data_IF_000437974385
#
_entry.id   IF_000437974385
#
_cell.length_a   1.000
_cell.length_b   1.000
_cell.length_c   1.000
_cell.angle_alpha   90.00
_cell.angle_beta   90.00
_cell.angle_gamma   90.00
#
_symmetry.space_group_name_H-M   'P 1'
#
loop_
_entity.id
_entity.type
_entity.pdbx_description
1 polymer ?
#
# COMPACT_ATOMS: atom_id res chain seq x y z
N UNK A 1 4.33 22.68 12.24
CA UNK A 1 4.56 21.37 11.74
C UNK A 1 4.70 19.94 11.83
N UNK A 2 4.58 19.52 13.30
CA UNK A 2 4.26 18.24 13.72
C UNK A 2 2.56 17.75 13.13
N UNK A 3 1.72 18.53 13.16
CA UNK A 3 0.68 18.03 12.30
C UNK A 3 1.12 17.86 10.73
N UNK A 4 1.89 18.14 9.74
CA UNK A 4 2.62 17.66 8.00
C UNK A 4 3.07 16.49 8.87
N UNK A 5 3.65 16.35 9.38
CA UNK A 5 4.49 15.03 9.67
C UNK A 5 3.10 13.55 10.13
N UNK A 6 2.45 14.03 11.20
CA UNK A 6 1.59 13.39 11.22
C UNK A 6 0.49 12.96 10.17
N UNK A 7 0.32 13.44 9.00
CA UNK A 7 -0.97 13.87 7.76
C UNK A 7 0.31 12.81 6.79
N UNK A 8 1.71 12.92 6.64
CA UNK A 8 2.40 12.16 6.36
C UNK A 8 2.45 10.59 7.06
N UNK A 9 2.25 10.55 7.57
CA UNK A 9 2.45 9.05 8.27
C UNK A 9 1.16 8.06 8.26
N UNK A 10 0.45 9.17 8.22
CA UNK A 10 -1.33 8.49 7.38
C UNK A 10 -1.29 8.25 6.29
N UNK A 11 -0.69 9.18 5.50
CA UNK A 11 -0.69 8.64 4.27
C UNK A 11 0.49 7.56 3.97
N UNK A 12 1.73 7.92 4.61
CA UNK A 12 2.63 7.03 4.15
C UNK A 12 1.97 5.55 4.27
N UNK A 13 1.65 5.09 5.45
CA UNK A 13 0.35 4.09 6.04
C UNK A 13 -0.54 3.22 5.38
N UNK A 14 -1.44 4.50 4.62
CA UNK A 14 -2.31 4.68 3.53
C UNK A 14 -1.80 3.51 1.98
N UNK A 15 -0.61 4.09 1.87
CA UNK A 15 -0.19 3.78 0.70
C UNK A 15 0.96 2.02 0.56
N UNK A 16 1.08 1.94 1.95
CA UNK A 16 1.45 0.77 2.08
C UNK A 16 0.11 -0.58 1.93
N UNK A 17 -0.90 0.46 3.04
CA UNK A 17 -1.90 -1.05 3.59
C UNK A 17 -3.46 -0.71 3.02
N UNK A 18 -3.21 0.44 2.01
CA UNK A 18 -4.41 0.67 1.30
C UNK A 18 -5.78 1.30 2.01
N UNK A 19 -5.43 1.76 3.21
CA UNK A 19 -6.74 2.09 4.35
C UNK A 19 -5.72 3.05 5.48
N UNK A 20 -6.25 4.00 6.08
CA UNK A 20 -5.94 5.01 7.11
C UNK A 20 -5.59 4.14 8.20
N UNK A 21 -4.11 4.45 8.93
CA UNK A 21 -3.69 3.41 10.42
C UNK A 21 -5.26 3.55 11.18
N UNK A 22 -5.94 2.86 11.77
CA UNK A 22 -7.10 2.59 12.92
C UNK A 22 -6.68 3.49 14.42
N UNK A 23 -6.92 4.39 14.75
CA UNK A 23 -6.93 4.94 16.09
C UNK A 23 -6.80 3.84 16.87
N UNK A 24 -5.61 3.55 18.13
CA UNK A 24 -5.88 2.21 19.24
C UNK A 24 -6.35 3.60 20.15
N UNK A 25 -6.48 2.80 21.48
CA UNK A 25 -6.68 3.34 22.58
C UNK A 25 -5.18 3.51 23.23
N UNK A 26 -4.10 3.17 22.61
CA UNK A 26 -2.67 3.64 23.45
C UNK A 26 -2.39 4.51 22.38
N UNK A 27 -2.98 5.23 21.56
CA UNK A 27 -2.54 6.21 20.42
C UNK A 27 -1.52 5.63 19.35
N UNK A 28 -1.04 4.61 19.39
CA UNK A 28 -0.55 3.60 18.10
C UNK A 28 -1.49 3.37 17.27
N UNK A 29 -1.11 2.92 16.01
CA UNK A 29 -1.47 2.50 15.24
C UNK A 29 -1.62 1.16 15.55
N UNK A 30 -3.00 -0.11 14.74
CA UNK A 30 -3.02 -1.14 15.04
C UNK A 30 -2.20 -1.63 13.85
N UNK A 31 -1.21 -2.52 13.77
CA UNK A 31 -0.68 -2.82 12.75
C UNK A 31 -1.30 -3.87 12.14
N UNK A 32 -1.27 -4.06 10.94
CA UNK A 32 -1.60 -5.08 9.82
C UNK A 32 -0.56 -4.91 8.58
N UNK A 33 -0.64 -5.88 7.71
CA UNK A 33 0.74 -6.15 6.94
C UNK A 33 0.64 -5.40 5.50
N UNK A 34 1.69 -4.68 5.46
CA UNK A 34 1.82 -4.26 4.06
C UNK A 34 1.35 -5.19 2.98
N UNK A 35 0.97 -4.05 2.16
CA UNK A 35 0.46 -5.12 0.76
C UNK A 35 1.38 -4.75 -0.10
N UNK A 36 2.61 -4.27 0.35
CA UNK A 36 3.38 -3.95 -1.17
C UNK A 36 4.83 -4.12 0.00
N UNK A 37 6.20 -4.77 -0.71
CA UNK A 37 7.53 -4.76 -0.02
C UNK A 37 7.75 -3.11 0.76
N UNK A 38 8.17 -3.11 1.89
CA UNK A 38 8.57 -2.37 2.31
C UNK A 38 9.98 -2.10 2.42
N UNK A 39 11.05 -0.99 2.70
CA UNK A 39 12.33 -1.74 3.46
C UNK A 39 11.82 -2.07 5.08
N UNK A 40 13.26 -2.34 5.66
CA UNK A 40 13.29 -2.78 7.05
C UNK A 40 13.20 -1.31 7.79
N UNK A 41 12.27 -1.74 8.95
CA UNK A 41 12.57 -0.63 9.67
C UNK A 41 11.60 0.80 9.06
N UNK A 42 11.04 0.59 8.49
CA UNK A 42 9.34 1.25 7.50
C UNK A 42 8.95 1.67 8.71
N UNK A 43 7.98 0.72 9.62
CA UNK A 43 7.49 0.34 10.28
C UNK A 43 7.24 1.66 11.41
N UNK A 44 8.72 1.55 12.24
CA UNK A 44 9.29 1.61 13.13
C UNK A 44 9.56 3.71 12.88
N UNK A 45 9.67 3.65 11.32
CA UNK A 45 9.92 4.97 10.80
C UNK A 45 8.63 5.73 10.72
N UNK A 46 7.28 5.18 10.22
CA UNK A 46 6.29 5.51 10.07
C UNK A 46 5.17 6.10 11.51
N UNK A 47 5.77 4.86 12.49
CA UNK A 47 5.28 4.86 14.33
C UNK A 47 5.98 6.08 14.83
N UNK A 48 7.11 6.63 14.14
CA UNK A 48 7.68 7.75 14.80
C UNK A 48 7.31 8.71 14.11
N UNK A 49 6.46 9.44 13.31
CA UNK A 49 5.09 10.05 12.82
C UNK A 49 4.27 10.11 13.75
N UNK A 50 3.89 9.12 13.95
CA UNK A 50 1.94 9.06 14.11
C UNK A 50 2.17 8.75 15.96
N UNK A 51 3.23 9.33 16.48
CA UNK A 51 3.01 9.40 18.14
C UNK A 51 2.07 10.21 18.42
N UNK A 52 1.24 9.83 19.64
CA UNK A 52 -0.08 10.78 20.25
C UNK A 52 0.67 11.85 20.71
N UNK A 53 1.71 11.49 21.15
CA UNK A 53 2.29 12.59 21.96
C UNK A 53 3.18 13.65 21.04
N UNK A 54 2.71 14.99 20.86
CA UNK A 54 3.77 15.73 19.96
C UNK A 54 5.45 15.70 19.89
N UNK A 55 5.46 15.53 21.51
CA UNK A 55 6.68 15.56 22.40
C UNK A 55 7.85 14.47 21.35
N UNK A 56 7.25 13.11 21.50
CA UNK A 56 7.82 11.64 20.90
C UNK A 56 7.63 12.04 19.49
N UNK A 57 7.24 12.41 18.79
CA UNK A 57 7.34 12.76 17.27
C UNK A 57 8.59 12.86 17.04
N UNK A 58 8.74 11.66 15.77
CA UNK A 58 10.11 13.47 15.16
C UNK A 58 10.16 14.73 14.78
N UNK A 59 11.22 15.64 15.44
CA UNK A 59 11.34 16.87 15.38
C UNK A 59 11.92 17.15 13.67
N UNK A 60 10.70 17.54 13.08
CA UNK A 60 10.75 18.37 11.61
C UNK A 60 11.25 17.48 10.35
N UNK A 61 10.74 17.91 9.15
CA UNK A 61 10.61 16.94 8.49
C UNK A 61 12.30 16.63 7.81
N UNK A 62 13.36 17.90 8.42
CA UNK A 62 14.71 17.33 7.91
C UNK A 62 14.58 15.66 8.71
N UNK A 63 14.86 15.73 9.62
CA UNK A 63 15.09 14.39 10.57
C UNK A 63 13.87 13.50 9.83
N UNK A 64 13.03 13.50 9.60
CA UNK A 64 12.10 12.64 9.32
C UNK A 64 12.85 11.94 7.32
N UNK A 65 13.14 12.98 6.38
CA UNK A 65 13.60 12.39 5.69
C UNK A 65 15.29 11.67 5.53
N UNK A 66 15.82 12.07 6.89
CA UNK A 66 17.56 11.85 7.27
C UNK A 66 16.88 10.49 7.63
N UNK A 67 16.17 9.64 8.30
CA UNK A 67 16.02 8.58 8.72
C UNK A 67 14.52 7.53 7.48
N UNK A 68 14.11 8.26 6.71
CA UNK A 68 13.55 7.52 5.93
C UNK A 68 14.81 7.01 4.77
N UNK A 69 15.69 7.99 4.39
CA UNK A 69 16.82 7.43 3.97
C UNK A 69 17.80 6.54 4.10
N UNK A 70 17.97 7.01 5.49
CA UNK A 70 18.51 5.75 6.10
C UNK A 70 18.45 4.38 6.25
N UNK A 71 16.87 3.95 5.75
CA UNK A 71 16.38 2.82 5.95
C UNK A 71 17.38 1.75 4.37
N UNK A 72 17.56 2.40 3.34
CA UNK A 72 18.11 2.19 2.45
C UNK A 72 16.49 1.49 1.57
N UNK A 73 17.08 1.15 0.33
CA UNK A 73 15.94 1.17 -0.80
C UNK A 73 15.09 -0.27 -0.43
N UNK A 74 14.02 0.11 -0.93
CA UNK A 74 12.65 -1.19 -0.70
C UNK A 74 13.06 -2.41 -1.28
N UNK A 75 13.12 -3.58 -0.59
CA UNK A 75 13.61 -4.84 -0.99
C UNK A 75 12.98 -5.25 -2.68
N UNK A 76 13.69 -5.26 -3.94
CA UNK A 76 12.54 -5.41 -4.83
C UNK A 76 11.54 -6.38 -4.61
N UNK A 77 10.10 -6.54 -5.07
CA UNK A 77 9.28 -7.19 -5.61
C UNK A 77 10.15 -8.33 -7.00
N UNK A 78 11.03 -9.30 -5.94
CA UNK A 78 11.28 -10.39 -7.45
C UNK A 78 9.72 -10.53 -7.74
N UNK A 79 9.93 -10.04 -8.84
CA UNK A 79 8.61 -10.29 -9.83
C UNK A 79 7.83 -11.36 -9.61
N UNK A 80 6.16 -11.27 -9.49
CA UNK A 80 5.51 -12.85 -9.23
C UNK A 80 5.88 -13.28 -10.58
N UNK A 81 6.33 -14.75 -10.78
CA UNK A 81 6.37 -15.54 -12.01
C UNK A 81 5.43 -14.84 -13.32
N UNK A 82 5.97 -14.77 -14.19
CA UNK A 82 5.39 -13.72 -15.45
C UNK A 82 5.03 -15.09 -15.98
N UNK A 83 3.43 -15.46 -15.15
CA UNK A 83 2.54 -16.68 -16.34
C UNK A 83 1.57 -16.43 -16.09
N UNK A 84 1.30 -15.30 -16.65
CA UNK A 84 0.12 -15.33 -17.45
C UNK A 84 0.20 -15.72 -18.97
N UNK A 85 0.27 -17.28 -19.09
CA UNK A 85 -0.43 -17.71 -20.91
C UNK A 85 -1.44 -16.80 -21.18
N UNK A 86 -1.20 -16.13 -22.29
CA UNK A 86 -2.66 -15.81 -23.06
C UNK A 86 -3.78 -16.90 -23.28
N UNK A 87 -5.06 -17.17 -22.57
CA UNK A 87 -5.32 -17.90 -22.23
C UNK A 87 -6.65 -17.63 -23.79
N UNK A 88 -5.68 -17.79 -24.79
CA UNK A 88 -6.80 -18.20 -26.42
C UNK A 88 -8.43 -18.18 -26.22
N UNK A 89 -8.98 -17.49 -27.01
CA UNK A 89 -10.35 -17.94 -27.19
C UNK A 89 -11.33 -18.70 -27.05
N UNK A 90 -12.28 -17.83 -26.52
CA UNK A 90 -13.79 -17.88 -26.52
C UNK A 90 -14.26 -17.54 -27.85
N UNK A 91 -14.37 -18.18 -29.20
CA UNK A 91 -14.68 -18.28 -30.04
C UNK A 91 -16.08 -18.32 -29.49
N UNK A 92 -17.28 -16.99 -30.30
CA UNK A 92 -18.46 -17.66 -30.13
C UNK A 92 -19.10 -18.52 -31.01
N UNK A 93 -19.63 -19.55 -30.70
CA UNK A 93 -20.67 -20.42 -31.09
C UNK A 93 -22.24 -19.46 -31.52
N UNK A 94 -22.01 -19.19 -32.69
CA UNK A 94 -23.03 -18.80 -33.04
C UNK A 94 -23.43 -19.90 -34.42
N UNK A 95 -24.37 -21.41 -34.19
CA UNK A 95 -24.31 -22.22 -34.55
C UNK A 95 -26.05 -22.08 -34.46
N UNK A 96 -26.56 -21.31 -34.47
CA UNK A 96 -28.03 -21.96 -34.21
C UNK A 96 -28.68 -21.32 -35.88
N UNK A 97 -29.79 -22.73 -36.37
CA UNK A 97 -30.25 -22.46 -37.63
C UNK A 97 -31.62 -21.33 -37.60
N UNK A 98 -31.22 -20.77 -39.08
CA UNK A 98 -32.32 -19.85 -39.13
C UNK A 98 -33.44 -20.59 -39.77
N UNK A 99 -34.79 -20.39 -39.25
CA UNK A 99 -35.56 -20.93 -39.44
C UNK A 99 -36.63 -20.17 -40.81
N UNK A 100 -36.32 -20.94 -41.51
CA UNK A 100 -36.59 -21.12 -43.06
C UNK A 100 -38.54 -20.25 -43.07
N UNK A 101 -38.22 -19.06 -43.43
CA UNK A 101 -39.80 -19.54 -44.31
C UNK A 101 -40.10 -20.17 -44.52
N UNK A 102 -42.45 -19.57 -43.86
CA UNK A 102 -43.27 -19.98 -44.19
C UNK A 102 -44.18 -19.20 -44.61
N UNK A 103 -44.94 -19.13 -46.00
CA UNK A 103 -46.42 -18.52 -45.99
C UNK A 103 -46.86 -17.38 -46.09
#
# INVERSE_FOLDING_TARGET
PWTDLYALGVMAWKLAHGAPPRPAPDGQPTWTEPRFPVPEGWVRWVSSLLRARTSERVRGAARAWETLRALGPTPRHLAPPSAVPAARAHAQSCAGPCPADVG
#
